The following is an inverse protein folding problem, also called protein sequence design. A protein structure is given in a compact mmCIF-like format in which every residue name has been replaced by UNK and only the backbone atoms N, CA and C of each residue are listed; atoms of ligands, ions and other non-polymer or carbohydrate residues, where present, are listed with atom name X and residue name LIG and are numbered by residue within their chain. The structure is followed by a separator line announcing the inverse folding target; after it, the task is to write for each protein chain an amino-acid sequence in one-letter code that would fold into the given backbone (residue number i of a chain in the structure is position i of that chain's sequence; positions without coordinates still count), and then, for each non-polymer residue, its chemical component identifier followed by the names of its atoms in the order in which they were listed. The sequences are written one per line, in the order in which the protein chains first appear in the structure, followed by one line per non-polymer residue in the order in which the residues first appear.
data_IF_402345889701
#
_entry.id   IF_402345889701
#
_cell.length_a   1.000
_cell.length_b   1.000
_cell.length_c   1.000
_cell.angle_alpha   90.00
_cell.angle_beta   90.00
_cell.angle_gamma   90.00
#
_symmetry.space_group_name_H-M   'P 1'
#
loop_
_entity.id
_entity.type
_entity.pdbx_description
1 polymer ?
#
# COMPACT_ATOMS: atom_id res chain seq x y z
N UNK A 1 -54.15 12.46 7.54
CA UNK A 1 -52.75 12.04 8.18
C UNK A 1 -52.50 11.01 6.74
N UNK A 2 -52.16 11.22 5.60
CA UNK A 2 -51.87 11.04 4.35
C UNK A 2 -50.19 10.53 4.65
N UNK A 3 -50.08 9.34 4.44
CA UNK A 3 -48.65 9.05 4.01
C UNK A 3 -48.61 9.53 2.92
N UNK A 4 -47.25 10.50 2.51
CA UNK A 4 -47.04 10.71 1.66
C UNK A 4 -46.03 10.21 0.36
N UNK A 5 -46.14 9.68 -0.54
CA UNK A 5 -45.13 9.13 -1.67
C UNK A 5 -44.06 9.39 -1.98
N UNK A 6 -43.62 10.63 -1.74
CA UNK A 6 -42.30 10.89 -2.07
C UNK A 6 -41.27 10.67 -0.56
N UNK A 7 -41.74 10.29 0.26
CA UNK A 7 -41.09 10.48 1.67
C UNK A 7 -40.45 8.83 1.75
N UNK A 8 -40.26 8.46 0.43
CA UNK A 8 -39.53 6.93 0.80
C UNK A 8 -38.59 6.33 -0.12
N UNK A 9 -37.66 7.53 -0.30
CA UNK A 9 -36.06 7.31 -0.31
C UNK A 9 -35.32 7.36 0.53
N UNK A 10 -34.93 6.65 1.59
CA UNK A 10 -34.09 6.52 3.15
C UNK A 10 -32.81 6.49 2.24
N UNK A 11 -32.12 7.33 2.44
CA UNK A 11 -30.65 7.39 1.30
C UNK A 11 -29.62 6.58 2.14
N UNK A 12 -29.93 5.95 3.40
CA UNK A 12 -29.66 4.71 3.90
C UNK A 12 -29.52 3.47 3.59
N UNK A 13 -30.53 3.27 2.79
CA UNK A 13 -31.18 2.24 2.33
C UNK A 13 -29.89 1.99 1.01
N UNK A 14 -30.37 3.05 0.05
CA UNK A 14 -28.95 3.30 -0.92
C UNK A 14 -27.10 3.41 -0.83
N UNK A 15 -27.20 3.90 0.06
CA UNK A 15 -25.56 3.94 0.83
C UNK A 15 -25.05 2.63 1.22
N UNK A 16 -26.29 1.55 2.21
CA UNK A 16 -25.81 0.60 2.10
C UNK A 16 -25.52 -0.66 1.04
N UNK A 17 -26.54 -0.58 0.20
CA UNK A 17 -26.06 -1.27 -1.55
C UNK A 17 -24.95 -0.85 -2.16
N UNK A 18 -24.90 0.48 -1.89
CA UNK A 18 -23.75 1.19 -2.65
C UNK A 18 -22.26 0.26 -2.30
N UNK A 19 -21.97 1.02 -0.49
CA UNK A 19 -21.32 0.01 0.11
C UNK A 19 -20.72 -1.47 -0.23
N UNK A 20 -21.84 -2.57 -0.44
CA UNK A 20 -21.61 -3.84 -0.38
C UNK A 20 -21.07 -3.72 -2.19
N UNK A 21 -21.44 -2.70 -2.72
CA UNK A 21 -20.82 -3.12 -3.75
C UNK A 21 -19.43 -2.95 -4.00
N UNK A 22 -18.90 -1.58 -3.39
CA UNK A 22 -17.85 -1.09 -3.48
C UNK A 22 -17.10 -1.61 -2.64
N UNK A 23 -17.34 -2.44 -1.65
CA UNK A 23 -16.72 -3.05 -0.97
C UNK A 23 -16.36 -4.20 -1.35
N UNK A 24 -16.94 -5.17 -2.52
CA UNK A 24 -16.48 -6.06 -3.33
C UNK A 24 -15.20 -5.69 -4.47
N UNK A 25 -15.83 -4.82 -4.94
CA UNK A 25 -14.82 -4.21 -5.97
C UNK A 25 -12.84 -4.21 -5.00
N UNK A 26 -13.43 -3.77 -4.03
CA UNK A 26 -12.22 -2.89 -3.26
C UNK A 26 -11.50 -4.29 -2.58
N UNK A 27 -12.01 -4.96 -1.85
CA UNK A 27 -11.93 -6.43 -1.40
C UNK A 27 -10.93 -7.29 -2.57
N UNK A 28 -11.45 -7.73 -4.15
CA UNK A 28 -10.93 -8.25 -4.77
C UNK A 28 -9.66 -7.50 -5.19
N UNK A 29 -9.58 -5.97 -5.40
CA UNK A 29 -8.71 -5.04 -5.82
C UNK A 29 -7.36 -5.24 -4.36
N UNK A 30 -7.60 -5.50 -3.15
CA UNK A 30 -6.64 -5.18 -2.17
C UNK A 30 -5.84 -6.72 -1.91
N UNK A 31 -7.52 -7.68 -2.55
CA UNK A 31 -6.91 -9.00 -2.13
C UNK A 31 -5.45 -9.52 -3.56
N UNK A 32 -5.53 -8.94 -4.56
CA UNK A 32 -4.54 -9.13 -5.70
C UNK A 32 -3.60 -8.14 -5.09
N UNK A 33 -3.34 -6.89 -5.24
CA UNK A 33 -2.30 -6.39 -4.72
C UNK A 33 -1.52 -7.29 -3.38
N UNK A 34 -2.16 -7.50 -2.61
CA UNK A 34 -1.57 -8.19 -1.46
C UNK A 34 -0.59 -9.34 -1.73
N UNK A 35 -1.35 -10.07 -2.83
CA UNK A 35 -0.79 -11.55 -3.40
C UNK A 35 0.23 -11.22 -4.07
N UNK A 36 0.18 -10.46 -5.06
CA UNK A 36 1.39 -9.88 -5.97
C UNK A 36 2.30 -9.77 -5.14
N UNK A 37 2.51 -8.39 -3.69
CA UNK A 37 3.05 -8.24 -2.73
C UNK A 37 3.86 -9.44 -2.35
N UNK A 38 3.06 -10.42 -1.47
CA UNK A 38 3.52 -11.57 -1.37
C UNK A 38 4.70 -12.27 -1.76
N UNK A 39 4.20 -12.42 -3.31
CA UNK A 39 5.20 -13.38 -4.20
C UNK A 39 5.94 -12.48 -4.56
N UNK A 40 6.17 -11.21 -4.69
CA UNK A 40 7.78 -10.51 -4.85
C UNK A 40 8.11 -10.29 -3.54
N UNK A 41 7.98 -10.74 -2.25
CA UNK A 41 8.52 -11.01 -1.07
C UNK A 41 8.99 -12.57 -0.80
N UNK A 42 8.69 -13.11 -1.10
CA UNK A 42 8.78 -14.85 -1.27
C UNK A 42 10.30 -14.59 -1.90
N UNK A 43 10.10 -14.43 -3.10
CA UNK A 43 11.74 -14.46 -4.28
C UNK A 43 12.38 -13.44 -3.59
N UNK A 44 12.59 -12.47 -2.71
CA UNK A 44 13.26 -11.65 -2.44
C UNK A 44 14.00 -13.00 -1.69
N UNK A 45 13.32 -13.18 -0.41
CA UNK A 45 13.77 -14.19 0.36
C UNK A 45 14.11 -15.14 -0.08
N UNK A 46 13.80 -16.34 -0.93
CA UNK A 46 14.50 -16.90 -1.61
C UNK A 46 15.96 -16.97 -2.21
N UNK A 47 16.14 -15.83 -2.62
CA UNK A 47 17.46 -14.95 -2.67
C UNK A 47 17.59 -15.17 -4.33
N UNK A 48 16.03 -15.51 -5.43
CA UNK A 48 16.64 -15.62 -6.86
C UNK A 48 16.85 -14.52 -7.10
N UNK A 49 17.31 -13.35 -7.86
CA UNK A 49 17.64 -12.23 -8.22
C UNK A 49 16.99 -12.18 -9.69
N UNK A 50 17.31 -12.99 -10.21
CA UNK A 50 16.88 -13.07 -11.75
C UNK A 50 15.53 -13.04 -11.26
N UNK A 51 14.66 -14.06 -10.64
CA UNK A 51 12.95 -13.32 -10.48
C UNK A 51 12.73 -12.72 -9.59
N UNK A 52 13.64 -12.34 -8.86
CA UNK A 52 13.33 -11.04 -8.21
C UNK A 52 12.64 -9.90 -8.20
N UNK A 53 13.71 -9.49 -9.85
CA UNK A 53 13.46 -8.03 -10.47
C UNK A 53 11.91 -8.27 -11.32
N UNK A 54 11.64 -8.96 -12.09
CA UNK A 54 10.00 -8.98 -12.85
C UNK A 54 9.00 -8.94 -11.69
N UNK A 55 9.65 -9.93 -10.52
CA UNK A 55 8.26 -10.00 -9.72
C UNK A 55 7.64 -8.27 -9.11
N UNK A 56 8.96 -7.95 -8.50
CA UNK A 56 9.33 -6.59 -8.32
C UNK A 56 8.33 -5.77 -8.89
N UNK A 57 8.86 -5.51 -10.34
CA UNK A 57 8.32 -4.72 -11.49
C UNK A 57 6.89 -4.96 -11.33
N UNK A 58 6.22 -6.16 -11.56
CA UNK A 58 4.68 -6.57 -11.30
C UNK A 58 4.32 -6.34 -10.07
N UNK A 59 4.45 -6.31 -9.06
CA UNK A 59 4.22 -6.15 -7.62
C UNK A 59 3.92 -4.47 -7.41
N UNK A 60 5.21 -3.66 -8.12
CA UNK A 60 4.77 -1.73 -8.58
C UNK A 60 3.64 -1.53 -9.18
N UNK A 61 3.68 -2.28 -10.49
CA UNK A 61 2.24 -1.90 -11.52
C UNK A 61 1.25 -1.89 -10.85
N UNK A 62 0.66 -2.94 -9.95
CA UNK A 62 -0.03 -3.76 -9.39
C UNK A 62 -0.55 -2.58 -8.04
N UNK A 63 0.32 -1.98 -7.52
CA UNK A 63 0.39 -1.18 -6.40
C UNK A 63 -0.73 0.24 -7.24
N UNK A 64 0.08 0.72 -8.35
CA UNK A 64 -0.23 1.74 -8.71
C UNK A 64 -1.58 1.29 -9.67
N UNK A 65 -1.95 0.57 -10.02
CA UNK A 65 -3.36 0.32 -10.72
C UNK A 65 -3.89 0.32 -9.16
N UNK A 66 -3.91 0.13 -7.77
CA UNK A 66 -5.18 0.15 -7.21
C UNK A 66 -4.69 1.51 -6.44
N UNK A 67 -3.96 2.51 -6.69
CA UNK A 67 -3.66 3.92 -6.23
C UNK A 67 -4.75 4.22 -7.36
N UNK A 68 -4.63 4.00 -8.84
CA UNK A 68 -5.28 4.88 -10.08
C UNK A 68 -6.87 4.57 -9.40
N UNK A 69 -7.81 3.49 -9.17
CA UNK A 69 -8.28 3.11 -8.83
C UNK A 69 -9.36 3.78 -7.41
N UNK A 70 -8.77 4.48 -6.94
CA UNK A 70 -8.76 4.56 -5.33
C UNK A 70 -8.63 3.78 -4.24
N UNK A 71 -8.51 2.55 -4.64
CA UNK A 71 -8.80 1.92 -3.46
C UNK A 71 -7.16 1.68 -2.41
N UNK A 72 -6.24 2.07 -2.96
CA UNK A 72 -5.34 2.71 -2.11
C UNK A 72 -4.94 4.24 -1.98
N UNK A 73 -4.35 4.62 -0.74
CA UNK A 73 -4.14 5.72 -0.86
C UNK A 73 -2.81 6.05 -1.18
N UNK A 74 -2.17 6.90 -1.87
CA UNK A 74 -1.25 7.73 -2.44
C UNK A 74 0.12 7.23 -1.44
N UNK A 75 -0.55 7.36 -0.08
CA UNK A 75 0.88 7.40 1.03
C UNK A 75 1.04 6.32 1.48
N UNK A 76 0.27 4.94 1.25
CA UNK A 76 -0.13 4.13 1.75
C UNK A 76 0.97 2.66 0.69
N UNK A 77 0.77 3.59 -0.35
CA UNK A 77 1.55 2.85 -1.89
C UNK A 77 3.51 3.31 -2.00
N UNK A 78 3.44 4.46 -1.80
CA UNK A 78 4.91 4.89 -1.69
C UNK A 78 5.72 4.73 -0.49
N UNK A 79 5.14 4.21 0.24
CA UNK A 79 5.54 3.14 1.82
C UNK A 79 5.69 2.31 1.31
N UNK A 80 4.75 1.09 0.70
CA UNK A 80 4.94 -0.07 0.29
C UNK A 80 6.35 -0.08 -1.05
N UNK A 81 5.90 0.65 -2.13
CA UNK A 81 7.04 1.07 -3.02
C UNK A 81 8.59 0.78 -1.90
N UNK A 82 8.88 1.90 -1.45
CA UNK A 82 10.03 2.05 -0.73
C UNK A 82 10.09 0.74 -0.03
N UNK A 83 9.17 0.15 0.78
CA UNK A 83 10.49 -0.93 1.66
C UNK A 83 10.30 -2.34 0.31
N UNK A 84 9.80 -2.14 -0.49
CA UNK A 84 10.56 -3.39 -1.74
C UNK A 84 10.96 -2.92 -2.19
N UNK A 85 11.49 -1.93 -2.63
CA UNK A 85 12.98 -0.87 -3.26
C UNK A 85 13.98 -1.32 -2.38
N UNK A 86 13.95 -1.42 -0.75
CA UNK A 86 15.13 -0.98 -0.40
C UNK A 86 15.44 -2.40 0.01
N UNK A 87 14.54 -3.26 -0.07
CA UNK A 87 14.69 -5.29 0.10
C UNK A 87 15.35 -5.41 -1.30
N UNK A 88 14.73 -5.08 -2.46
CA UNK A 88 15.96 -5.81 -3.66
C UNK A 88 17.11 -4.73 -3.39
N UNK A 89 17.39 -3.65 -3.36
CA UNK A 89 18.57 -3.29 -3.21
C UNK A 89 19.57 -3.72 -2.24
N UNK A 90 18.93 -4.24 -1.21
CA UNK A 90 19.91 -4.61 -0.57
C UNK A 90 20.25 -6.20 -0.91
N UNK A 91 19.49 -6.79 -1.22
CA UNK A 91 19.70 -8.23 -2.05
C UNK A 91 20.86 -8.27 -3.27
N UNK A 92 20.70 -6.54 -4.12
CA UNK A 92 21.85 -6.54 -4.76
C UNK A 92 23.01 -6.26 -4.73
N UNK A 93 23.08 -5.71 -3.01
CA UNK A 93 24.26 -5.28 -2.78
C UNK A 93 25.00 -6.47 -1.78
N UNK A 94 24.25 -7.35 -1.24
CA UNK A 94 24.57 -8.76 -0.42
C UNK A 94 25.15 -9.66 -1.42
N UNK A 95 25.42 -9.52 -2.79
CA UNK A 95 25.85 -10.77 -3.54
C UNK A 95 25.14 -12.06 -2.96
N UNK A 96 25.68 -13.53 -3.44
CA UNK A 96 24.85 -14.85 -3.19
C UNK A 96 25.57 -14.98 -1.89
N UNK A 97 26.77 -14.74 -1.19
CA UNK A 97 27.16 -14.93 0.06
C UNK A 97 27.22 -14.86 1.38
N UNK A 98 26.72 -13.28 0.95
CA UNK A 98 26.31 -11.90 2.19
C UNK A 98 25.96 -12.77 3.19
N UNK A 99 26.19 -13.43 4.56
CA UNK A 99 25.61 -13.51 6.19
C UNK A 99 24.47 -12.04 6.16
N UNK A 100 23.02 -11.97 6.70
CA UNK A 100 22.45 -11.07 6.99
C UNK A 100 22.85 -9.64 7.27
N UNK A 101 23.21 -8.79 6.66
CA UNK A 101 23.57 -7.74 6.44
C UNK A 101 23.33 -7.22 7.93
N UNK A 102 23.82 -6.95 8.50
CA UNK A 102 23.46 -6.16 9.71
C UNK A 102 22.69 -4.72 10.03
N UNK A 103 21.63 -4.70 10.13
CA UNK A 103 21.00 -3.17 9.54
C UNK A 103 21.40 -1.85 9.62
N UNK A 104 21.68 -1.28 8.46
CA UNK A 104 22.60 -0.20 8.43
C UNK A 104 22.01 0.85 9.78
N UNK A 105 22.76 1.00 11.19
CA UNK A 105 22.26 2.08 11.75
C UNK A 105 22.20 3.58 11.47
N UNK A 106 20.78 3.94 10.42
CA UNK A 106 20.53 4.85 10.48
C UNK A 106 20.41 6.19 11.33
N UNK A 107 21.22 6.75 11.57
CA UNK A 107 21.20 8.12 12.37
C UNK A 107 20.16 8.70 12.43
N UNK A 108 19.06 8.92 13.04
CA UNK A 108 17.98 10.00 13.31
C UNK A 108 18.01 10.87 13.33
N UNK A 109 18.73 11.77 12.25
CA UNK A 109 18.79 13.02 12.21
C UNK A 109 17.31 13.66 12.15
N UNK A 110 16.27 13.57 13.51
CA UNK A 110 15.57 15.26 13.50
C UNK A 110 15.78 15.66 13.28
N UNK A 111 15.66 16.84 11.55
CA UNK A 111 16.29 17.84 11.66
C UNK A 111 14.43 18.57 12.04
N UNK A 112 14.71 19.99 12.81
CA UNK A 112 13.47 20.29 13.57
C UNK A 112 11.90 20.26 12.62
N UNK A 113 11.26 20.52 13.35
CA UNK A 113 9.76 20.31 12.54
C UNK A 113 9.44 21.16 13.68
N UNK A 114 10.12 22.86 13.78
CA UNK A 114 9.27 23.62 14.82
C UNK A 114 7.97 23.71 14.21
N UNK A 115 7.41 22.95 15.35
CA UNK A 115 5.76 23.76 15.59
C UNK A 115 6.09 24.93 15.85
N UNK A 116 5.80 25.89 15.56
CA UNK A 116 5.21 27.42 15.94
C UNK A 116 4.10 27.22 16.45
N UNK A 117 4.03 26.96 17.32
CA UNK A 117 2.45 26.95 18.27
C UNK A 117 2.20 28.41 18.09
N UNK A 118 1.51 29.10 17.17
CA UNK A 118 0.72 30.35 17.15
C UNK A 118 -0.16 29.93 18.65
N UNK A 119 0.48 30.85 19.62
CA UNK A 119 -0.17 31.33 20.94
C UNK A 119 -1.78 31.49 20.32
N UNK A 120 -2.40 30.94 20.35
CA UNK A 120 -4.17 31.61 20.77
C UNK A 120 -4.12 32.44 21.97
N UNK A 121 -4.25 33.98 22.23
CA UNK A 121 -4.83 34.62 22.83
C UNK A 121 -5.95 34.90 21.98
#
# INVERSE_FOLDING_TARGET
MLDHPWRNKLPARKAARQSVKRSGRNRSARTSTRTTLARALQTIDERDVAQAEPAVLSALSSLDRAVQKGVLHKNNASRRKSRLTIKLNRLREAGPDAAPAQAPARGRQTRGRATGARRRS
#
